data_IF_100628067023
#
_entry.id   IF_100628067023
#
_cell.length_a   1.000
_cell.length_b   1.000
_cell.length_c   1.000
_cell.angle_alpha   90.00
_cell.angle_beta   90.00
_cell.angle_gamma   90.00
#
_symmetry.space_group_name_H-M   'P 1'
#
loop_
_entity.id
_entity.type
_entity.pdbx_description
1 polymer ?
#
# COMPACT_ATOMS: atom_id res chain seq x y z
N UNK A 1 29.94 -0.18 3.79
CA UNK A 1 29.45 0.38 3.43
C UNK A 1 27.63 0.62 3.37
N UNK A 2 27.31 2.03 2.80
CA UNK A 2 25.97 1.63 3.78
C UNK A 2 24.81 2.57 2.57
N UNK A 3 24.26 2.18 2.25
CA UNK A 3 22.90 2.16 1.39
C UNK A 3 21.70 2.84 1.40
N UNK A 4 21.35 4.25 0.80
CA UNK A 4 19.64 4.57 1.43
C UNK A 4 19.10 4.90 -0.09
N UNK A 5 17.90 4.18 -0.02
CA UNK A 5 16.80 5.14 -0.63
C UNK A 5 15.58 5.37 0.13
N UNK A 6 15.61 6.94 -0.44
CA UNK A 6 14.44 8.22 -0.18
C UNK A 6 13.80 8.02 -1.05
N UNK A 7 12.39 8.36 -0.58
CA UNK A 7 11.24 9.07 -1.48
C UNK A 7 10.46 10.23 -1.40
N UNK A 8 10.19 11.05 -1.47
CA UNK A 8 8.88 12.08 -1.29
C UNK A 8 7.25 10.88 -1.10
N UNK A 9 6.63 11.26 -0.17
CA UNK A 9 5.60 10.62 0.01
C UNK A 9 4.42 11.48 0.23
N UNK A 10 3.51 12.02 -0.94
CA UNK A 10 3.09 13.07 -1.48
C UNK A 10 1.48 12.75 -0.55
N UNK A 11 0.64 11.69 0.06
CA UNK A 11 -0.05 11.19 0.48
C UNK A 11 -0.47 10.67 2.28
N UNK A 12 0.44 11.41 2.57
CA UNK A 12 1.18 11.45 4.11
C UNK A 12 1.20 12.71 4.85
N UNK A 13 1.52 13.45 4.04
CA UNK A 13 1.38 15.25 4.57
C UNK A 13 1.01 15.84 5.89
N UNK A 14 -0.48 15.75 5.67
CA UNK A 14 -1.51 16.57 6.15
C UNK A 14 -2.40 15.26 7.65
N UNK A 15 -1.36 14.21 7.76
CA UNK A 15 -1.47 12.87 8.68
C UNK A 15 -0.48 12.74 9.91
N UNK A 16 0.71 12.70 8.88
CA UNK A 16 1.86 12.58 10.05
C UNK A 16 2.09 13.59 11.09
N UNK A 17 2.56 12.83 12.44
CA UNK A 17 2.81 14.18 13.77
C UNK A 17 4.09 14.57 13.07
N UNK A 18 4.67 15.54 14.02
CA UNK A 18 5.86 16.41 13.76
C UNK A 18 7.23 15.71 14.06
N UNK A 19 7.14 14.65 14.96
CA UNK A 19 7.81 13.63 15.60
C UNK A 19 7.80 12.59 14.18
N UNK A 20 9.37 11.96 14.23
CA UNK A 20 9.42 11.22 13.02
C UNK A 20 9.40 9.95 13.42
N UNK A 21 8.49 9.12 12.09
CA UNK A 21 8.31 7.66 12.83
C UNK A 21 9.57 6.76 12.19
N UNK A 22 10.16 6.20 12.94
CA UNK A 22 11.53 5.07 12.69
C UNK A 22 11.35 3.96 13.49
N UNK A 23 11.75 2.82 12.70
CA UNK A 23 11.52 1.47 13.20
C UNK A 23 12.64 0.77 12.46
N UNK A 24 13.14 -0.64 13.07
CA UNK A 24 13.99 -1.28 12.43
C UNK A 24 13.41 -2.75 11.49
N UNK A 25 13.53 -3.06 10.51
CA UNK A 25 13.57 -4.51 10.08
C UNK A 25 14.43 -5.51 10.31
N UNK A 26 14.26 -6.44 10.50
CA UNK A 26 15.81 -7.53 10.86
C UNK A 26 15.41 -8.33 9.95
N UNK A 27 14.70 -8.81 8.52
CA UNK A 27 14.65 -9.52 7.92
C UNK A 27 14.41 -8.90 6.46
N UNK A 28 15.20 -8.84 4.95
CA UNK A 28 15.98 -10.34 4.85
C UNK A 28 17.32 -9.82 5.44
N UNK A 29 17.71 -8.54 5.96
CA UNK A 29 19.06 -7.92 6.66
C UNK A 29 18.43 -7.12 7.75
N UNK A 30 19.13 -6.47 8.42
CA UNK A 30 18.82 -5.31 9.32
C UNK A 30 19.18 -3.68 8.14
N UNK A 31 17.74 -3.06 8.31
CA UNK A 31 17.03 -2.03 7.69
C UNK A 31 16.43 -0.86 8.58
N UNK A 32 16.88 0.44 8.55
CA UNK A 32 16.51 0.94 9.41
C UNK A 32 15.45 1.82 8.44
N UNK A 33 13.92 2.04 8.48
CA UNK A 33 13.01 2.74 7.83
C UNK A 33 12.94 3.97 8.71
N UNK A 34 12.93 5.10 8.12
CA UNK A 34 12.08 6.23 9.04
C UNK A 34 11.30 7.57 7.50
N UNK A 35 10.67 7.68 8.50
CA UNK A 35 9.34 8.69 7.69
C UNK A 35 9.12 9.87 8.66
N UNK A 36 9.28 11.04 7.74
CA UNK A 36 9.47 12.02 8.95
C UNK A 36 9.01 13.55 7.44
N UNK A 37 8.49 14.71 8.19
CA UNK A 37 7.89 16.05 7.67
C UNK A 37 9.68 16.52 7.39
N UNK A 38 9.22 17.11 6.18
CA UNK A 38 10.51 17.66 5.64
C UNK A 38 10.44 19.30 6.02
N UNK A 39 11.62 20.33 6.72
CA UNK A 39 11.12 21.56 6.40
C UNK A 39 11.25 22.13 5.11
N UNK A 40 10.33 23.02 4.75
CA UNK A 40 10.23 23.56 3.20
C UNK A 40 11.51 23.60 2.52
N UNK A 41 12.00 23.03 1.47
CA UNK A 41 13.21 23.82 0.46
C UNK A 41 12.52 24.36 -0.58
N UNK A 42 13.85 25.36 -1.44
CA UNK A 42 13.18 25.75 -2.54
C UNK A 42 12.55 24.70 -3.78
N UNK A 43 12.86 23.45 -3.24
CA UNK A 43 12.12 22.09 -3.96
C UNK A 43 11.15 21.65 -4.08
N UNK A 44 11.25 21.60 -2.69
CA UNK A 44 10.24 20.72 -1.96
C UNK A 44 9.17 21.30 -1.45
N UNK A 45 7.99 21.13 -1.51
CA UNK A 45 6.66 22.01 -1.09
C UNK A 45 6.30 21.76 0.25
N UNK A 46 5.60 22.63 0.99
CA UNK A 46 5.15 22.63 2.63
C UNK A 46 5.10 21.63 2.85
N UNK A 47 5.30 20.84 3.93
CA UNK A 47 5.03 19.82 4.28
C UNK A 47 5.31 18.52 3.57
N UNK A 48 6.27 18.38 2.97
CA UNK A 48 6.09 17.69 2.00
C UNK A 48 6.44 16.42 2.94
N UNK A 49 6.29 14.69 2.80
CA UNK A 49 6.69 13.91 3.85
C UNK A 49 8.09 12.80 2.83
N UNK A 50 9.04 12.69 3.94
CA UNK A 50 10.22 12.27 3.22
C UNK A 50 10.26 10.63 4.14
N UNK A 51 10.16 9.29 3.12
CA UNK A 51 10.28 7.92 3.48
C UNK A 51 11.65 7.78 3.09
N UNK A 52 12.78 6.98 4.03
CA UNK A 52 13.90 6.88 3.92
C UNK A 52 14.09 5.25 4.42
N UNK A 53 14.88 4.20 3.17
CA UNK A 53 15.02 3.05 4.44
C UNK A 53 16.29 2.72 3.73
N UNK A 54 17.32 2.45 4.78
CA UNK A 54 18.54 3.15 5.42
C UNK A 54 19.67 1.10 5.54
N UNK A 55 20.67 0.66 4.85
CA UNK A 55 21.32 -0.45 5.62
C UNK A 55 22.91 -0.53 5.35
N UNK A 56 23.71 -1.34 5.88
CA UNK A 56 25.06 -1.49 6.11
C UNK A 56 25.11 -2.85 5.74
N UNK A 57 26.50 -3.17 4.53
CA UNK A 57 26.68 -4.12 4.56
C UNK A 57 28.37 -4.06 4.10
N UNK A 58 28.81 -4.94 4.68
CA UNK A 58 30.26 -5.50 4.53
C UNK A 58 30.01 -5.76 2.92
N UNK A 59 30.75 -5.08 1.66
CA UNK A 59 31.39 -5.57 0.69
C UNK A 59 32.88 -6.07 0.55
N UNK A 60 32.84 -7.44 0.42
CA UNK A 60 34.36 -7.37 0.15
C UNK A 60 34.93 -6.97 -0.52
N UNK A 61 36.28 -6.76 -0.61
CA UNK A 61 37.32 -5.81 -0.84
C UNK A 61 37.19 -5.20 -2.52
N UNK A 62 35.93 -4.62 -2.92
CA UNK A 62 35.99 -4.21 -4.32
C UNK A 62 36.83 -2.95 -4.31
N UNK A 63 37.76 -2.55 -4.63
CA UNK A 63 38.44 -1.52 -5.04
C UNK A 63 37.86 -0.46 -5.86
N UNK A 64 36.82 -0.96 -6.68
CA UNK A 64 35.82 -0.63 -7.27
C UNK A 64 34.60 0.42 -7.13
N UNK A 65 34.54 0.16 -5.96
CA UNK A 65 33.23 1.09 -4.74
C UNK A 65 34.46 2.05 -4.43
N UNK A 66 35.39 2.61 -4.10
CA UNK A 66 36.03 3.64 -3.74
C UNK A 66 36.03 4.41 -5.12
N UNK A 67 35.84 4.15 -6.20
CA UNK A 67 36.13 4.87 -7.53
C UNK A 67 35.20 5.18 -7.85
N UNK A 68 33.58 4.26 -7.55
CA UNK A 68 32.14 5.31 -7.79
C UNK A 68 32.08 6.57 -6.98
N UNK A 69 32.79 6.81 -5.89
CA UNK A 69 32.38 7.45 -5.11
C UNK A 69 33.17 8.33 -5.81
N UNK A 70 34.38 8.28 -6.14
CA UNK A 70 35.25 9.12 -7.16
C UNK A 70 34.57 9.33 -8.44
N UNK A 71 33.78 8.54 -9.37
CA UNK A 71 33.46 8.83 -10.49
C UNK A 71 32.51 10.08 -10.76
N UNK A 72 31.70 9.89 -9.54
CA UNK A 72 30.68 10.25 -9.49
C UNK A 72 30.34 11.72 -9.59
N UNK A 73 31.66 12.43 -8.76
CA UNK A 73 32.28 13.54 -7.93
C UNK A 73 31.82 14.33 -9.61
N UNK A 74 32.60 13.98 -10.53
CA UNK A 74 32.87 14.33 -11.97
C UNK A 74 32.06 14.84 -12.67
N UNK A 75 30.39 14.37 -12.64
CA UNK A 75 29.59 14.66 -13.55
C UNK A 75 28.56 15.78 -12.78
N UNK A 76 28.63 16.97 -12.46
CA UNK A 76 28.28 18.02 -12.41
C UNK A 76 27.08 18.76 -13.34
N UNK A 77 26.58 18.31 -14.21
CA UNK A 77 25.87 18.90 -15.12
C UNK A 77 24.40 18.05 -15.38
N UNK A 78 23.76 17.47 -14.24
CA UNK A 78 22.15 17.00 -14.56
C UNK A 78 22.12 16.13 -15.18
N UNK A 79 23.04 16.04 -16.37
CA UNK A 79 22.32 14.93 -17.35
C UNK A 79 22.15 13.79 -17.42
N UNK A 80 21.35 12.79 -17.36
CA UNK A 80 21.30 11.78 -17.05
C UNK A 80 22.00 10.77 -18.40
N UNK A 81 23.26 10.70 -17.14
CA UNK A 81 24.23 9.55 -17.73
C UNK A 81 23.25 8.31 -19.16
N UNK A 82 23.89 8.55 -20.12
CA UNK A 82 23.35 7.79 -21.25
C UNK A 82 24.51 6.46 -20.88
N UNK A 83 23.65 5.19 -21.15
CA UNK A 83 24.09 3.94 -20.57
C UNK A 83 24.91 3.46 -21.57
N UNK A 84 24.49 3.99 -23.16
CA UNK A 84 25.56 3.52 -24.07
C UNK A 84 27.26 3.33 -23.96
N UNK A 85 27.36 4.23 -22.98
CA UNK A 85 29.21 4.67 -22.92
C UNK A 85 29.53 4.10 -21.51
N UNK A 86 28.91 3.30 -20.87
CA UNK A 86 29.69 2.55 -19.96
C UNK A 86 30.26 1.47 -19.56
N UNK A 87 31.99 2.31 -18.92
CA UNK A 87 32.79 1.01 -19.23
C UNK A 87 32.54 -0.45 -18.51
N UNK A 88 33.16 -1.70 -18.36
CA UNK A 88 32.52 -3.11 -17.78
C UNK A 88 33.04 -3.09 -16.69
N UNK A 89 33.85 -2.16 -16.13
CA UNK A 89 34.20 -1.87 -14.90
C UNK A 89 32.54 -1.46 -13.67
N UNK A 90 32.51 -0.52 -15.02
CA UNK A 90 30.57 0.18 -13.81
C UNK A 90 29.52 -0.91 -13.94
N UNK A 91 29.40 -1.47 -14.80
CA UNK A 91 28.56 -2.58 -15.12
C UNK A 91 28.34 -3.59 -13.69
N UNK A 92 29.86 -4.10 -13.54
CA UNK A 92 30.18 -4.84 -12.47
C UNK A 92 29.55 -4.15 -11.00
N UNK A 93 29.48 -2.86 -11.26
CA UNK A 93 29.44 -2.05 -10.04
C UNK A 93 27.94 -2.15 -9.97
N UNK A 94 27.18 -2.11 -10.87
CA UNK A 94 25.86 -1.43 -11.01
C UNK A 94 25.11 -3.24 -10.61
N UNK A 95 25.55 -4.40 -11.12
CA UNK A 95 25.28 -5.58 -10.59
C UNK A 95 25.48 -5.81 -9.03
N UNK A 96 25.99 -5.53 -8.68
CA UNK A 96 26.43 -5.48 -6.99
C UNK A 96 25.12 -4.40 -6.45
N UNK A 97 25.21 -3.55 -6.92
CA UNK A 97 24.67 -2.81 -6.07
C UNK A 97 22.71 -2.15 -6.59
N UNK A 98 22.56 -3.10 -7.85
CA UNK A 98 20.78 -2.72 -8.50
C UNK A 98 20.10 -3.99 -7.01
N UNK A 99 20.35 -5.03 -6.90
CA UNK A 99 19.97 -5.95 -6.45
C UNK A 99 19.80 -5.17 -4.50
N UNK A 100 20.61 -4.73 -4.05
CA UNK A 100 20.89 -3.67 -3.10
C UNK A 100 19.50 -2.69 -2.65
N UNK A 101 19.75 -2.05 -4.01
CA UNK A 101 18.45 -0.86 -3.75
C UNK A 101 16.96 -1.76 -4.22
N UNK A 102 16.78 -2.27 -5.36
CA UNK A 102 16.02 -2.96 -5.22
C UNK A 102 15.28 -3.53 -3.92
N UNK A 103 15.82 -4.58 -3.22
CA UNK A 103 15.58 -4.99 -1.76
C UNK A 103 14.94 -3.46 -1.34
N UNK A 104 15.78 -3.01 -0.97
CA UNK A 104 15.69 -1.50 -0.46
C UNK A 104 14.37 -0.80 -0.25
N UNK A 105 14.02 -0.43 -1.77
CA UNK A 105 12.30 -0.13 -2.87
C UNK A 105 11.49 -0.77 -2.28
N UNK A 106 11.87 -1.98 -2.16
CA UNK A 106 10.55 -3.19 -2.07
C UNK A 106 9.90 -2.91 -0.48
N UNK A 107 11.14 -2.73 0.28
CA UNK A 107 11.17 -2.97 1.93
C UNK A 107 10.44 -1.41 1.82
N UNK A 108 10.64 -0.23 1.57
CA UNK A 108 10.23 1.13 1.63
C UNK A 108 8.76 1.11 1.51
N UNK A 109 8.30 0.50 -0.05
CA UNK A 109 6.75 0.49 -0.50
C UNK A 109 6.62 -0.75 0.41
N UNK A 110 6.45 -1.17 0.40
CA UNK A 110 5.61 -2.80 1.90
C UNK A 110 5.37 -1.53 3.18
N UNK A 111 6.52 -0.70 3.40
CA UNK A 111 6.56 0.13 4.80
C UNK A 111 5.22 1.08 4.68
N UNK A 112 4.98 1.57 3.47
CA UNK A 112 3.82 3.02 3.14
C UNK A 112 3.40 1.91 2.95
N UNK A 113 2.80 0.88 1.86
CA UNK A 113 1.49 0.25 1.96
C UNK A 113 1.03 -0.24 2.82
N UNK A 114 1.83 -0.79 3.89
CA UNK A 114 1.58 -1.02 5.57
C UNK A 114 0.58 -0.09 6.00
N UNK A 115 1.39 1.13 5.87
CA UNK A 115 0.64 2.22 7.14
C UNK A 115 -0.39 2.65 6.32
N UNK A 116 -0.65 2.55 5.15
CA UNK A 116 -1.76 2.95 4.58
C UNK A 116 -2.97 2.08 4.71
N UNK A 117 -2.69 0.48 4.82
CA UNK A 117 -3.76 0.08 5.59
C UNK A 117 -4.00 -0.18 7.20
N UNK A 118 -2.81 0.24 7.61
CA UNK A 118 -3.01 0.14 8.98
C UNK A 118 -3.99 1.73 9.20
N UNK A 119 -3.63 2.96 8.66
CA UNK A 119 -4.20 3.94 8.75
C UNK A 119 -5.60 4.03 7.77
N UNK A 120 -6.46 3.29 7.31
CA UNK A 120 -7.18 3.50 6.33
C UNK A 120 -7.35 4.65 5.16
N UNK A 121 -5.71 4.40 4.61
CA UNK A 121 -5.64 5.52 3.48
C UNK A 121 -5.96 4.54 1.85
N UNK A 122 -7.03 5.66 1.50
CA UNK A 122 -7.50 4.48 0.29
C UNK A 122 -7.45 5.67 -1.24
N UNK A 123 -7.51 6.50 -0.33
CA UNK A 123 -7.53 7.83 -1.84
C UNK A 123 -6.39 7.85 -2.65
N UNK A 124 -5.33 6.95 -2.35
CA UNK A 124 -3.70 7.89 -2.58
C UNK A 124 -3.42 7.46 -4.13
N UNK A 125 -2.20 7.42 -4.31
CA UNK A 125 -1.83 7.08 -5.68
C UNK A 125 -1.62 5.59 -5.83
N UNK A 126 -1.29 4.71 -7.16
CA UNK A 126 -0.67 3.32 -6.41
C UNK A 126 0.48 3.49 -6.63
N UNK A 127 1.15 4.30 -6.83
CA UNK A 127 2.67 4.04 -6.41
C UNK A 127 2.96 5.12 -5.28
N UNK A 128 3.35 4.98 -3.95
CA UNK A 128 3.30 6.09 -3.25
C UNK A 128 4.06 6.73 -3.14
N UNK A 129 5.08 7.21 -3.88
CA UNK A 129 6.38 8.31 -4.12
C UNK A 129 6.03 8.94 -5.32
N UNK A 130 6.47 9.99 -5.39
CA UNK A 130 6.42 10.94 -6.53
C UNK A 130 7.89 11.54 -7.08
N UNK A 131 9.00 11.30 -6.07
CA UNK A 131 10.59 11.36 -6.27
C UNK A 131 11.27 10.04 -5.35
N UNK A 132 12.34 9.49 -6.00
CA UNK A 132 13.21 8.21 -5.48
C UNK A 132 14.49 8.76 -5.46
N UNK A 133 15.30 8.77 -4.79
CA UNK A 133 16.24 9.03 -4.84
C UNK A 133 17.35 7.99 -4.15
N UNK A 134 18.36 7.38 -4.72
CA UNK A 134 19.45 5.97 -4.25
C UNK A 134 20.53 7.17 -4.08
N UNK A 135 21.42 6.52 -3.01
CA UNK A 135 22.79 6.92 -2.42
C UNK A 135 23.34 6.23 -1.75
N UNK A 136 24.46 6.31 -1.55
CA UNK A 136 25.75 5.46 -0.82
C UNK A 136 26.83 6.32 -0.05
N UNK A 137 27.07 5.81 1.11
CA UNK A 137 27.92 6.42 1.65
C UNK A 137 29.16 5.12 2.63
N UNK A 138 30.25 6.07 3.08
CA UNK A 138 30.95 5.10 3.01
C UNK A 138 31.25 4.81 4.73
N UNK A 139 30.62 5.85 6.10
CA UNK A 139 30.27 5.75 7.54
C UNK A 139 29.40 6.06 7.88
N UNK A 140 28.07 6.46 6.69
CA UNK A 140 26.82 6.37 7.21
C UNK A 140 26.61 8.21 7.53
N UNK A 141 27.57 8.76 7.48
CA UNK A 141 27.17 10.27 7.19
C UNK A 141 27.21 11.34 6.39
N UNK A 142 27.89 11.16 5.56
CA UNK A 142 28.25 11.74 3.98
C UNK A 142 27.53 10.64 2.73
N UNK A 143 26.10 11.50 2.17
CA UNK A 143 25.69 10.58 1.28
C UNK A 143 25.97 11.10 -0.02
N UNK A 144 26.11 10.65 -0.97
CA UNK A 144 25.96 10.50 -2.08
C UNK A 144 25.15 9.98 -3.22
N UNK A 145 24.67 10.95 -3.91
CA UNK A 145 23.07 10.64 -4.86
C UNK A 145 24.06 9.99 -5.99
N UNK A 146 23.06 8.68 -6.45
CA UNK A 146 23.98 7.66 -7.66
C UNK A 146 22.82 7.19 -8.45
N UNK A 147 21.49 8.20 -8.37
CA UNK A 147 20.23 8.27 -9.19
C UNK A 147 19.46 8.71 -8.53
N UNK A 148 18.04 9.19 -9.15
CA UNK A 148 16.98 10.38 -9.07
C UNK A 148 16.13 10.24 -10.15
N UNK A 149 15.28 9.55 -9.68
CA UNK A 149 13.93 9.37 -10.33
C UNK A 149 12.84 10.11 -10.16
N UNK A 150 12.00 11.41 -10.81
CA UNK A 150 11.33 12.07 -10.61
C UNK A 150 9.45 11.36 -11.59
N UNK A 151 8.71 11.93 -10.65
CA UNK A 151 6.92 11.40 -11.31
C UNK A 151 6.60 12.78 -11.04
N UNK A 152 5.51 13.45 -11.56
CA UNK A 152 4.86 14.59 -11.16
C UNK A 152 3.35 14.37 -10.96
N UNK A 153 2.96 14.07 -9.85
CA UNK A 153 1.31 13.91 -9.50
C UNK A 153 0.64 14.55 -8.67
N UNK A 154 -0.45 15.30 -9.07
CA UNK A 154 -1.03 15.88 -8.35
C UNK A 154 -2.48 14.99 -7.17
N UNK A 155 -2.37 15.08 -6.08
CA UNK A 155 -3.26 14.56 -5.13
C UNK A 155 -3.67 14.85 -4.03
N UNK A 156 -5.70 14.92 -4.16
CA UNK A 156 -6.18 15.47 -3.32
C UNK A 156 -6.71 14.32 -2.22
N UNK A 157 -5.58 14.71 -0.95
CA UNK A 157 -6.33 13.93 0.19
C UNK A 157 -7.52 14.08 0.96
N UNK A 158 -8.46 13.31 1.48
CA UNK A 158 -9.13 13.31 2.37
C UNK A 158 -8.45 13.67 3.49
N UNK A 159 -9.32 14.81 5.02
CA UNK A 159 -8.68 15.30 5.91
C UNK A 159 -9.02 13.38 6.97
N UNK A 160 -8.08 13.34 7.51
CA UNK A 160 -8.02 12.23 8.46
C UNK A 160 -6.81 12.17 9.52
N UNK A 161 -7.03 10.70 10.81
CA UNK A 161 -6.69 10.70 11.47
C UNK A 161 -5.17 10.92 11.74
N UNK A 162 -4.41 11.38 12.80
CA UNK A 162 -2.84 11.37 12.61
C UNK A 162 -2.30 9.88 12.87
N UNK A 163 -1.10 9.73 12.36
CA UNK A 163 -0.57 8.59 12.12
C UNK A 163 0.70 8.59 14.11
N UNK A 164 -0.07 7.74 14.77
CA UNK A 164 1.04 7.98 15.95
C UNK A 164 1.35 6.59 16.18
N UNK A 165 2.56 6.37 17.62
CA UNK A 165 3.12 5.36 17.85
C UNK A 165 2.53 3.96 17.61
N UNK A 166 1.43 3.56 17.88
CA UNK A 166 0.37 2.88 17.77
C UNK A 166 0.44 2.27 16.44
N UNK A 167 0.29 3.03 15.78
CA UNK A 167 0.27 2.70 14.00
C UNK A 167 1.82 2.48 14.11
N UNK A 168 2.33 3.33 14.13
CA UNK A 168 3.78 2.73 13.66
C UNK A 168 4.69 1.75 14.63
N UNK A 169 4.05 1.08 15.34
CA UNK A 169 4.66 -0.51 16.45
C UNK A 169 3.90 -1.51 15.55
N UNK A 170 2.10 -1.03 15.70
CA UNK A 170 1.71 -2.27 14.92
C UNK A 170 2.54 -2.41 12.74
N UNK A 171 2.68 -1.25 11.97
CA UNK A 171 3.12 -1.63 10.97
C UNK A 171 4.82 -2.30 11.15
N UNK A 172 5.01 -2.04 12.38
CA UNK A 172 6.75 -2.58 12.33
C UNK A 172 6.85 -3.92 12.28
N UNK A 173 5.40 -4.65 13.29
CA UNK A 173 5.01 -5.53 13.92
C UNK A 173 4.78 -6.73 12.34
N UNK A 174 3.80 -6.10 11.64
CA UNK A 174 3.55 -6.72 10.31
C UNK A 174 4.67 -6.94 9.13
N UNK A 175 5.06 -6.02 9.34
CA UNK A 175 6.53 -5.65 8.55
C UNK A 175 7.53 -6.76 9.01
N UNK A 176 8.12 -6.86 9.91
CA UNK A 176 8.56 -7.78 10.46
C UNK A 176 8.52 -9.00 10.38
N UNK A 177 6.69 -9.26 10.66
CA UNK A 177 6.47 -10.97 10.53
C UNK A 177 5.94 -11.02 9.11
N UNK A 178 6.90 -10.40 8.04
CA UNK A 178 6.16 -10.70 6.35
C UNK A 178 4.85 -10.33 6.24
N UNK A 179 4.35 -9.24 6.62
CA UNK A 179 2.90 -9.71 6.82
C UNK A 179 2.71 -8.31 4.86
N UNK A 180 2.15 -8.88 4.09
CA UNK A 180 1.63 -8.25 2.68
C UNK A 180 0.43 -7.38 3.12
N UNK A 181 0.54 -5.53 2.17
CA UNK A 181 -0.97 -5.37 2.27
C UNK A 181 -2.20 -6.48 1.59
N UNK A 182 -2.88 -6.27 1.80
CA UNK A 182 -4.07 -6.94 1.72
C UNK A 182 -4.29 -6.63 -0.36
N UNK A 183 -4.65 -7.77 -1.52
CA UNK A 183 -4.62 -7.34 -2.77
C UNK A 183 -5.80 -6.59 -2.75
N UNK A 184 -6.93 -6.74 -2.10
CA UNK A 184 -8.57 -6.20 -2.09
C UNK A 184 -8.53 -4.72 -1.71
N UNK A 185 -7.15 -4.37 -0.85
CA UNK A 185 -6.96 -2.85 -0.86
C UNK A 185 -6.58 -2.03 -1.26
N UNK A 186 -5.45 -2.91 -2.10
CA UNK A 186 -4.84 -2.22 -3.36
C UNK A 186 -5.68 -2.11 -4.53
N UNK A 187 -6.39 -3.08 -4.50
CA UNK A 187 -7.31 -2.80 -5.86
C UNK A 187 -8.17 -1.80 -6.05
N UNK A 188 -9.25 -1.55 -4.14
CA UNK A 188 -9.81 -0.27 -3.99
C UNK A 188 -9.16 1.19 -3.89
N UNK A 189 -7.75 1.21 -3.77
CA UNK A 189 -7.44 2.13 -3.98
C UNK A 189 -7.31 2.85 -5.59
N UNK A 190 -6.90 1.75 -6.09
CA UNK A 190 -7.25 1.83 -7.76
C UNK A 190 -8.04 2.24 -8.23
N UNK A 191 -9.56 1.72 -7.83
CA UNK A 191 -10.92 1.91 -7.82
C UNK A 191 -11.00 3.49 -7.87
N UNK A 192 -10.80 3.51 -6.52
CA UNK A 192 -10.86 5.08 -6.01
C UNK A 192 -10.27 5.80 -6.89
N UNK A 193 -8.81 5.58 -6.84
CA UNK A 193 -8.22 6.73 -8.16
C UNK A 193 -8.42 6.92 -9.83
N UNK A 194 -9.51 5.72 -10.35
CA UNK A 194 -9.71 5.83 -11.51
C UNK A 194 -11.31 6.48 -11.63
N UNK A 195 -12.19 6.94 -10.28
CA UNK A 195 -14.33 6.85 -9.94
C UNK A 195 -14.14 8.24 -11.05
N UNK A 196 -13.34 9.20 -11.52
CA UNK A 196 -13.61 10.13 -11.93
C UNK A 196 -13.39 10.27 -13.40
N UNK A 197 -11.72 9.97 -13.66
CA UNK A 197 -11.25 9.46 -14.86
C UNK A 197 -11.73 8.10 -16.32
N UNK A 198 -12.09 7.31 -15.04
CA UNK A 198 -12.82 5.94 -15.92
C UNK A 198 -13.45 5.00 -14.75
N UNK A 199 -14.78 5.82 -14.40
CA UNK A 199 -15.70 5.32 -13.77
C UNK A 199 -16.14 3.95 -14.01
N UNK A 200 -16.17 3.30 -15.46
CA UNK A 200 -16.44 1.89 -16.02
C UNK A 200 -15.34 1.02 -15.24
N UNK A 201 -13.80 1.60 -15.46
CA UNK A 201 -12.99 0.75 -14.88
C UNK A 201 -13.01 1.00 -13.49
N UNK A 202 -13.29 1.72 -12.40
CA UNK A 202 -13.30 2.24 -11.24
C UNK A 202 -14.63 1.09 -10.58
N UNK A 203 -15.65 0.46 -11.11
CA UNK A 203 -16.68 -0.51 -10.83
C UNK A 203 -15.68 -1.72 -10.96
N UNK A 204 -15.50 -1.96 -12.02
CA UNK A 204 -14.88 -3.29 -12.11
C UNK A 204 -13.65 -3.61 -11.10
N UNK A 205 -12.73 -3.27 -10.98
CA UNK A 205 -11.99 -3.08 -10.13
C UNK A 205 -12.66 -3.02 -9.09
N UNK A 206 -13.28 -1.95 -8.53
CA UNK A 206 -14.15 -2.06 -7.27
C UNK A 206 -14.49 -3.61 -6.93
N UNK A 207 -15.63 -3.93 -7.62
CA UNK A 207 -16.25 -5.13 -7.06
C UNK A 207 -15.11 -6.48 -7.01
N UNK A 208 -13.99 -6.32 -8.63
CA UNK A 208 -13.23 -7.39 -8.36
C UNK A 208 -12.50 -7.47 -7.01
N UNK A 209 -11.81 -6.61 -6.10
CA UNK A 209 -11.46 -5.44 -5.20
C UNK A 209 -12.04 -6.63 -3.85
N UNK A 210 -13.51 -6.81 -3.87
CA UNK A 210 -14.13 -7.08 -2.97
C UNK A 210 -14.50 -8.63 -2.96
N UNK A 211 -14.34 -9.05 -4.31
CA UNK A 211 -14.56 -10.50 -4.52
C UNK A 211 -13.01 -11.50 -3.91
N UNK A 212 -12.15 -10.33 -4.09
CA UNK A 212 -10.56 -11.36 -3.65
C UNK A 212 -10.11 -11.31 -2.59
N UNK A 213 -10.86 -9.65 -1.72
CA UNK A 213 -10.40 -10.06 -0.50
C UNK A 213 -12.22 -11.15 0.48
N UNK A 214 -13.11 -11.66 -0.36
CA UNK A 214 -13.73 -12.57 0.36
C UNK A 214 -13.10 -13.81 -0.32
N UNK A 215 -12.21 -14.30 -1.13
CA UNK A 215 -10.99 -15.31 -1.20
C UNK A 215 -10.36 -15.14 -0.72
N UNK A 216 -9.43 -14.15 -0.37
CA UNK A 216 -8.04 -14.79 0.39
C UNK A 216 -8.92 -14.34 2.09
N UNK A 217 -9.54 -14.13 2.36
CA UNK A 217 -10.36 -14.85 3.66
C UNK A 217 -10.75 -15.55 4.04
N UNK A 218 -11.35 -16.59 3.02
CA UNK A 218 -11.63 -17.94 2.91
C UNK A 218 -10.15 -18.67 2.73
N UNK A 219 -9.73 -18.57 2.23
CA UNK A 219 -7.87 -19.11 2.19
C UNK A 219 -7.45 -18.72 3.79
N UNK A 220 -7.36 -18.06 4.18
CA UNK A 220 -6.54 -17.88 5.62
C UNK A 220 -7.13 -18.46 6.60
N UNK A 221 -8.86 -17.89 6.61
CA UNK A 221 -9.49 -18.92 7.93
C UNK A 221 -10.04 -20.48 7.63
N UNK A 222 -10.46 -20.79 6.27
CA UNK A 222 -10.44 -22.13 5.82
C UNK A 222 -9.28 -22.77 4.78
N UNK A 223 -8.56 -23.25 5.44
CA UNK A 223 -7.50 -23.57 4.45
C UNK A 223 -7.45 -24.46 3.36
N UNK A 224 -8.65 -25.53 3.84
CA UNK A 224 -8.88 -27.02 3.16
C UNK A 224 -9.52 -26.29 1.90
N UNK A 225 -10.23 -25.22 2.14
CA UNK A 225 -10.74 -24.24 1.00
C UNK A 225 -10.09 -23.51 0.00
N UNK A 226 -8.84 -23.77 0.37
CA UNK A 226 -8.33 -22.68 -0.39
C UNK A 226 -8.32 -22.60 -1.98
N UNK A 227 -7.83 -23.74 -1.89
CA UNK A 227 -7.74 -24.35 -3.56
C UNK A 227 -9.07 -24.27 -4.92
N UNK A 228 -10.20 -24.66 -4.00
CA UNK A 228 -11.79 -24.04 -4.30
C UNK A 228 -12.12 -22.55 -4.33
N UNK A 229 -11.18 -21.82 -3.77
CA UNK A 229 -11.61 -20.15 -3.51
C UNK A 229 -10.73 -19.66 -4.98
N UNK A 230 -9.56 -19.99 -4.86
CA UNK A 230 -8.70 -19.33 -5.76
C UNK A 230 -8.39 -19.76 -7.48
N UNK A 231 -9.17 -21.56 -7.50
CA UNK A 231 -9.64 -22.43 -8.64
C UNK A 231 -11.34 -21.76 -9.49
N UNK A 232 -12.00 -21.86 -8.94
CA UNK A 232 -13.44 -21.84 -9.02
C UNK A 232 -14.44 -20.63 -9.12
N UNK A 233 -14.83 -20.58 -10.51
CA UNK A 233 -15.55 -19.49 -10.07
C UNK A 233 -16.47 -18.73 -8.75
N UNK A 234 -16.31 -17.92 -8.52
CA UNK A 234 -16.81 -17.49 -7.06
C UNK A 234 -18.14 -17.24 -6.84
N UNK A 235 -18.98 -17.81 -5.89
CA UNK A 235 -20.59 -17.56 -5.70
C UNK A 235 -20.69 -15.47 -5.79
N UNK A 236 -21.99 -15.70 -5.61
CA UNK A 236 -22.02 -14.00 -5.69
C UNK A 236 -22.03 -13.28 -4.13
N UNK A 237 -21.07 -12.56 -4.33
CA UNK A 237 -20.34 -11.83 -3.01
C UNK A 237 -21.08 -11.21 -2.28
N UNK A 238 -22.17 -10.90 -2.52
CA UNK A 238 -23.37 -10.93 -1.24
C UNK A 238 -23.98 -12.07 -0.59
N UNK A 239 -24.02 -13.55 -1.29
CA UNK A 239 -24.06 -14.86 -1.15
C UNK A 239 -23.26 -15.60 0.01
N UNK A 240 -21.93 -15.41 -0.39
CA UNK A 240 -20.51 -15.63 0.56
C UNK A 240 -20.38 -14.77 1.93
N UNK A 241 -20.58 -13.20 1.54
CA UNK A 241 -20.90 -12.54 3.20
C UNK A 241 -21.82 -12.76 3.85
N UNK A 242 -23.40 -12.97 3.08
CA UNK A 242 -24.42 -13.17 3.84
C UNK A 242 -24.51 -14.50 4.52
N UNK A 243 -23.98 -15.97 3.62
CA UNK A 243 -24.34 -17.21 4.64
C UNK A 243 -23.12 -17.88 4.68
N UNK A 244 -22.16 -17.58 4.20
CA UNK A 244 -20.61 -18.49 4.52
C UNK A 244 -20.29 -17.35 5.59
N UNK A 245 -20.00 -16.44 5.79
CA UNK A 245 -18.76 -15.72 6.78
C UNK A 245 -19.88 -15.96 8.17
N UNK A 246 -21.05 -15.92 8.29
CA UNK A 246 -20.75 -16.33 9.88
C UNK A 246 -20.44 -18.06 10.39
N UNK A 247 -20.39 -19.17 8.83
CA UNK A 247 -19.82 -19.58 9.47
C UNK A 247 -18.07 -20.11 9.94
N UNK A 248 -17.70 -19.82 9.30
CA UNK A 248 -16.05 -19.13 9.39
C UNK A 248 -15.74 -19.31 10.98
N UNK A 249 -14.31 -19.71 11.40
CA UNK A 249 -13.92 -19.56 12.75
C UNK A 249 -13.18 -17.93 12.38
N UNK A 250 -13.61 -16.66 12.93
CA UNK A 250 -13.28 -15.54 12.47
C UNK A 250 -11.84 -15.68 13.89
N UNK A 251 -10.64 -14.58 13.43
CA UNK A 251 -9.95 -14.47 14.40
C UNK A 251 -9.91 -13.51 15.05
N UNK A 252 -10.87 -12.30 14.61
CA UNK A 252 -11.01 -11.35 15.35
C UNK A 252 -12.55 -11.18 15.18
N UNK A 253 -13.69 -10.84 15.77
CA UNK A 253 -15.04 -10.22 15.70
C UNK A 253 -15.22 -8.81 17.25
N UNK A 254 -16.23 -8.17 16.54
CA UNK A 254 -16.76 -7.17 17.50
C UNK A 254 -18.05 -8.18 18.43
N UNK A 255 -17.49 -7.62 20.30
CA UNK A 255 -18.48 -8.21 21.09
C UNK A 255 -19.89 -8.06 20.74
N UNK A 256 -20.71 -8.73 20.61
CA UNK A 256 -21.86 -8.71 20.56
C UNK A 256 -22.82 -8.68 19.48
N UNK A 257 -21.62 -8.43 18.75
CA UNK A 257 -22.37 -8.35 17.32
C UNK A 257 -22.14 -9.43 16.49
N UNK A 258 -23.46 -9.47 15.08
CA UNK A 258 -23.58 -10.92 14.29
C UNK A 258 -22.11 -11.39 13.60
N UNK A 259 -21.58 -11.72 12.93
CA UNK A 259 -20.95 -12.15 12.62
C UNK A 259 -21.70 -11.38 10.57
N UNK A 260 -22.45 -11.29 10.49
CA UNK A 260 -23.30 -11.59 9.29
C UNK A 260 -22.92 -9.81 9.02
N UNK A 261 -22.35 -8.99 7.68
CA UNK A 261 -22.79 -7.97 7.49
C UNK A 261 -24.33 -7.35 6.94
N UNK A 262 -24.52 -5.93 7.62
CA UNK A 262 -25.52 -5.26 7.57
C UNK A 262 -26.02 -5.77 6.37
N UNK A 263 -27.88 -5.62 6.40
CA UNK A 263 -28.95 -6.13 5.53
C UNK A 263 -28.51 -4.60 4.36
N UNK A 264 -28.24 -3.78 4.44
CA UNK A 264 -27.73 -2.35 3.79
C UNK A 264 -26.67 -3.12 2.93
N UNK A 265 -25.39 -3.10 3.29
CA UNK A 265 -24.24 -3.21 2.75
C UNK A 265 -24.46 -4.80 1.43
N UNK A 266 -25.42 -5.67 2.31
CA UNK A 266 -25.64 -6.79 1.36
C UNK A 266 -26.08 -6.59 0.18
N UNK A 267 -27.63 -5.55 0.42
CA UNK A 267 -28.27 -5.01 -0.70
C UNK A 267 -27.13 -4.22 -1.45
N UNK A 268 -26.23 -3.77 -1.27
CA UNK A 268 -25.00 -2.12 -2.32
C UNK A 268 -24.35 -3.69 -2.79
N UNK A 269 -23.74 -4.42 -2.50
CA UNK A 269 -22.73 -5.71 -3.01
C UNK A 269 -23.59 -6.10 -3.91
N UNK A 270 -24.97 -6.56 -4.07
CA UNK A 270 -25.51 -7.40 -4.89
C UNK A 270 -25.90 -6.18 -6.03
N UNK A 271 -26.59 -5.28 -6.00
CA UNK A 271 -26.36 -4.01 -6.75
C UNK A 271 -25.47 -3.73 -7.52
N UNK A 272 -24.17 -3.68 -6.83
CA UNK A 272 -22.88 -3.39 -7.68
C UNK A 272 -22.53 -4.53 -8.27
N UNK A 273 -22.94 -5.76 -8.10
CA UNK A 273 -22.54 -7.48 -9.09
C UNK A 273 -23.31 -7.06 -10.23
N UNK A 274 -24.84 -6.68 -10.05
CA UNK A 274 -25.40 -6.45 -11.50
C UNK A 274 -25.38 -5.68 -12.15
N UNK A 275 -24.54 -4.06 -11.24
CA UNK A 275 -24.43 -3.20 -12.02
C UNK A 275 -23.36 -3.33 -13.13
N UNK A 276 -22.07 -3.72 -12.35
CA UNK A 276 -21.30 -4.26 -13.31
C UNK A 276 -21.13 -4.94 -14.67
N UNK A 277 -22.05 -6.48 -14.26
CA UNK A 277 -22.44 -7.34 -15.06
C UNK A 277 -23.23 -6.62 -16.02
N UNK A 278 -24.24 -5.83 -15.94
CA UNK A 278 -24.53 -4.90 -17.00
C UNK A 278 -23.45 -4.28 -17.77
N UNK A 279 -23.09 -3.39 -17.19
CA UNK A 279 -21.86 -2.23 -17.71
C UNK A 279 -20.69 -3.06 -18.98
N UNK A 280 -20.51 -4.39 -17.88
CA UNK A 280 -19.27 -5.22 -18.99
C UNK A 280 -20.00 -5.75 -20.15
N UNK A 281 -21.40 -6.48 -20.08
CA UNK A 281 -21.67 -7.44 -20.62
C UNK A 281 -22.70 -7.31 -21.71
N UNK A 282 -23.45 -6.23 -20.78
CA UNK A 282 -24.80 -5.87 -21.67
C UNK A 282 -24.34 -4.07 -22.40
N UNK A 283 -23.00 -3.73 -22.07
CA UNK A 283 -22.74 -2.21 -22.59
C UNK A 283 -23.38 -0.89 -21.85
N UNK A 284 -24.21 -1.33 -21.04
CA UNK A 284 -24.84 -0.26 -20.44
C UNK A 284 -23.72 1.13 -20.14
N UNK A 285 -24.21 2.38 -19.97
CA UNK A 285 -23.66 3.19 -19.54
C UNK A 285 -23.13 3.00 -18.25
N UNK A 286 -22.09 3.61 -17.63
CA UNK A 286 -21.09 4.17 -16.60
C UNK A 286 -21.99 4.35 -15.68
N UNK A 287 -22.19 3.67 -13.83
CA UNK A 287 -22.78 4.61 -13.57
C UNK A 287 -22.28 6.20 -13.15
N UNK A 288 -23.44 6.90 -12.56
CA UNK A 288 -23.28 7.83 -12.32
C UNK A 288 -22.36 8.38 -11.03
N UNK A 289 -21.37 9.91 -11.09
CA UNK A 289 -20.65 10.22 -9.88
C UNK A 289 -21.08 9.62 -8.39
N UNK A 290 -22.08 9.97 -8.33
CA UNK A 290 -22.91 9.45 -6.70
C UNK A 290 -23.07 8.19 -6.69
N UNK A 291 -23.28 7.47 -7.39
CA UNK A 291 -24.12 5.98 -7.41
C UNK A 291 -22.74 5.10 -7.10
N UNK A 292 -21.48 5.61 -8.01
CA UNK A 292 -20.14 4.93 -8.25
C UNK A 292 -19.43 4.89 -6.75
N UNK A 293 -19.74 6.10 -6.01
CA UNK A 293 -19.42 6.46 -4.92
C UNK A 293 -19.85 5.32 -3.95
N UNK A 294 -20.86 5.17 -3.68
CA UNK A 294 -21.42 4.57 -2.60
C UNK A 294 -21.60 3.03 -3.13
N UNK A 295 -21.29 2.82 -4.69
CA UNK A 295 -20.85 0.94 -4.45
C UNK A 295 -19.35 1.15 -4.06
N UNK A 296 -18.69 1.97 -4.44
CA UNK A 296 -16.97 1.77 -3.84
C UNK A 296 -16.68 2.12 -2.44
N UNK A 297 -18.01 2.79 -1.81
CA UNK A 297 -17.63 2.76 -0.19
C UNK A 297 -17.90 1.24 0.06
N UNK A 298 -18.77 0.67 -0.58
CA UNK A 298 -19.24 -0.57 0.29
C UNK A 298 -18.67 -1.82 -0.17
N UNK A 299 -17.64 -1.47 -1.54
CA UNK A 299 -16.85 -2.50 -1.41
C UNK A 299 -15.46 -1.87 -0.47
N UNK A 300 -15.30 -1.02 -0.10
CA UNK A 300 -13.87 -1.15 0.58
C UNK A 300 -14.22 -0.87 2.21
N UNK A 301 -15.80 -0.92 2.47
CA UNK A 301 -16.44 -1.82 3.69
C UNK A 301 -15.96 -2.94 4.22
N UNK A 302 -16.67 -3.96 3.04
CA UNK A 302 -16.30 -5.32 2.61
C UNK A 302 -15.10 -5.84 2.91
N UNK A 303 -13.61 -4.84 2.48
CA UNK A 303 -12.47 -5.33 2.40
C UNK A 303 -12.01 -5.04 3.56
N UNK A 304 -12.87 -3.90 4.31
CA UNK A 304 -12.41 -3.66 5.63
C UNK A 304 -12.78 -4.79 7.08
N UNK A 305 -14.25 -5.35 6.98
CA UNK A 305 -14.43 -6.39 7.41
C UNK A 305 -13.69 -7.78 7.41
N UNK A 306 -13.15 -7.82 5.94
CA UNK A 306 -12.21 -9.36 5.88
C UNK A 306 -11.14 -9.13 6.80
N UNK A 307 -10.43 -7.73 6.54
CA UNK A 307 -9.45 -7.41 7.34
C UNK A 307 -9.64 -7.82 8.82
N UNK A 308 -10.72 -7.48 9.35
CA UNK A 308 -11.01 -7.44 10.81
C UNK A 308 -10.80 -8.70 11.09
N UNK A 309 -12.04 -10.13 10.50
CA UNK A 309 -11.87 -11.09 10.52
C UNK A 309 -10.94 -11.69 10.60
N UNK A 310 -9.53 -11.52 9.58
CA UNK A 310 -8.21 -11.95 10.08
C UNK A 310 -7.68 -11.53 11.03
N UNK A 311 -7.63 -10.92 11.96
CA UNK A 311 -7.45 -10.66 13.50
C UNK A 311 -6.90 -9.30 13.34
N UNK A 312 -6.94 -8.49 12.35
CA UNK A 312 -6.89 -6.79 12.46
C UNK A 312 -7.70 -5.91 13.22
N UNK A 313 -7.96 -6.09 14.29
CA UNK A 313 -9.69 -5.41 15.02
C UNK A 313 -9.41 -3.77 14.69
N UNK A 314 -8.45 -3.27 14.58
CA UNK A 314 -8.49 -2.16 14.06
C UNK A 314 -9.11 -1.58 12.72
N UNK A 315 -8.74 -2.53 12.23
CA UNK A 315 -9.77 -2.09 10.81
C UNK A 315 -11.24 -2.12 11.07
N UNK A 316 -12.00 -2.37 12.15
CA UNK A 316 -13.35 -1.70 12.40
C UNK A 316 -13.57 -0.34 12.34
N UNK A 317 -12.40 0.67 12.59
CA UNK A 317 -11.92 2.09 12.42
C UNK A 317 -12.57 2.41 11.43
N UNK A 318 -11.87 1.85 10.21
CA UNK A 318 -12.36 2.59 8.91
C UNK A 318 -13.58 1.64 8.28
N UNK A 319 -14.27 1.21 8.82
CA UNK A 319 -15.43 0.83 8.33
C UNK A 319 -16.58 2.37 8.36
N UNK A 320 -17.22 2.47 7.32
CA UNK A 320 -18.19 3.33 7.41
C UNK A 320 -18.77 3.88 8.63
N UNK A 321 -19.75 5.13 9.02
CA UNK A 321 -20.58 5.42 9.84
C UNK A 321 -22.03 4.33 9.32
N UNK A 322 -22.53 4.46 8.00
CA UNK A 322 -23.40 3.78 7.74
C UNK A 322 -23.31 2.39 8.00
N UNK A 323 -22.12 1.96 7.80
CA UNK A 323 -22.38 0.18 7.49
C UNK A 323 -22.30 -0.21 9.36
N UNK A 324 -21.66 0.02 10.40
CA UNK A 324 -21.58 0.33 11.66
C UNK A 324 -22.57 0.42 12.45
N UNK A 325 -23.56 1.65 11.83
CA UNK A 325 -25.19 2.05 12.73
C UNK A 325 -25.45 1.23 12.45
N UNK A 326 -25.57 0.54 11.16
CA UNK A 326 -26.76 -1.00 10.80
C UNK A 326 -26.27 -2.41 11.27
N UNK A 327 -25.18 -2.43 11.82
CA UNK A 327 -24.65 -3.54 12.74
C UNK A 327 -25.71 -4.08 13.58
N UNK A 328 -26.19 -5.13 13.13
CA UNK A 328 -27.47 -5.89 14.30
C UNK A 328 -26.52 -6.76 15.40
N UNK A 329 -27.41 -6.69 16.66
CA UNK A 329 -26.47 -7.28 17.54
C UNK A 329 -26.96 -8.77 17.42
N UNK A 330 -25.89 -9.76 18.16
CA UNK A 330 -26.23 -11.38 18.25
C UNK A 330 -27.43 -11.29 19.39
N UNK A 331 -28.11 -12.01 18.99
CA UNK A 331 -29.19 -12.40 19.61
C UNK A 331 -29.12 -13.69 20.65
#
# INVERSE_FOLDING_TARGET
>A
MYFRVTCVVDDLADRMCEEPIAYDLTRPFVTHIAIHKQMPTAELAKGAVIASCTTSRELDETEGLVDLTSAITTSTDGRSANFEGMNERMKGIYDIVDPIFGQLKTQLETSIMLLRWRCGITGGPIKPFSTRSEAVSSDGSAWRNIGVTRSVKIIFSKPFLKIGASEVQEVSRLHNGGAEPPLGLQLVIEAWNQRTTHPRSALVIGVTAAEIALKQLIGELAPDARWLAENVPSPPIHKIAKDYIPSLKVKARLKGKTLRPPKKLLKKLLEAVELRNKVVHAGEAPPSHEELIGILEAMEDLVWICSLYTGHSWAWDHVSFSTKSTWEDEK
#
